data_IF_073325540975
#
_entry.id   IF_073325540975
#
_cell.length_a   1.000
_cell.length_b   1.000
_cell.length_c   1.000
_cell.angle_alpha   90.00
_cell.angle_beta   90.00
_cell.angle_gamma   90.00
#
_symmetry.space_group_name_H-M   'P 1'
#
loop_
_entity.id
_entity.type
_entity.pdbx_description
1 polymer ?
#
# COMPACT_ATOMS: atom_id res chain seq x y z
N UNK A 1 1.30 -35.76 -31.83
CA UNK A 1 0.82 -35.78 -30.18
C UNK A 1 0.06 -34.64 -29.66
N UNK A 2 -0.85 -34.58 -29.59
CA UNK A 2 -1.56 -33.42 -29.49
C UNK A 2 -1.57 -33.06 -27.90
N UNK A 3 -1.02 -31.52 -27.62
CA UNK A 3 -0.58 -30.90 -26.30
C UNK A 3 -1.50 -30.87 -25.20
N UNK A 4 -1.97 -32.04 -24.63
CA UNK A 4 -3.06 -31.84 -23.75
C UNK A 4 -2.21 -31.02 -22.20
N UNK A 5 -1.76 -29.97 -22.44
CA UNK A 5 -1.99 -28.96 -21.42
C UNK A 5 -3.21 -28.51 -20.88
N UNK A 6 -3.80 -28.95 -19.99
CA UNK A 6 -4.76 -28.74 -18.80
C UNK A 6 -4.72 -27.30 -18.84
N UNK A 7 -5.30 -26.12 -18.73
CA UNK A 7 -5.12 -25.27 -17.98
C UNK A 7 -5.58 -25.14 -16.45
N UNK A 8 -5.00 -24.85 -15.86
CA UNK A 8 -4.95 -25.00 -14.46
C UNK A 8 -5.86 -23.32 -14.28
N UNK A 9 -7.03 -23.58 -13.51
CA UNK A 9 -7.73 -22.37 -13.10
C UNK A 9 -6.51 -21.68 -11.75
N UNK A 10 -6.05 -20.11 -12.05
CA UNK A 10 -5.38 -19.75 -11.12
C UNK A 10 -5.99 -19.39 -9.57
N UNK A 11 -5.01 -20.08 -8.81
CA UNK A 11 -5.94 -20.38 -7.16
C UNK A 11 -6.21 -18.50 -6.58
N UNK A 12 -7.22 -18.40 -6.11
CA UNK A 12 -7.79 -17.81 -5.62
C UNK A 12 -6.88 -16.55 -4.62
N UNK A 13 -6.99 -15.47 -5.01
CA UNK A 13 -5.89 -14.57 -3.94
C UNK A 13 -6.62 -14.32 -2.44
N UNK A 14 -5.91 -14.69 -1.97
CA UNK A 14 -6.53 -14.96 -0.15
C UNK A 14 -5.80 -14.18 0.46
N UNK A 15 -5.28 -12.96 -0.11
CA UNK A 15 -4.52 -11.91 0.37
C UNK A 15 -5.41 -10.61 0.55
N UNK A 16 -6.66 -10.80 1.12
CA UNK A 16 -7.45 -9.54 1.74
C UNK A 16 -6.78 -8.40 2.42
N UNK A 17 -5.65 -8.62 3.05
CA UNK A 17 -4.60 -7.81 3.52
C UNK A 17 -4.52 -6.43 2.49
N UNK A 18 -4.00 -6.77 1.81
CA UNK A 18 -3.63 -6.10 0.52
C UNK A 18 -3.69 -6.09 -1.00
N UNK A 19 -5.37 -6.64 -1.21
CA UNK A 19 -5.59 -7.07 -2.59
C UNK A 19 -5.97 -5.48 -3.11
N UNK A 20 -6.47 -4.52 -2.02
CA UNK A 20 -7.47 -3.49 -2.35
C UNK A 20 -6.61 -2.82 -3.38
N UNK A 21 -5.08 -2.91 -2.81
CA UNK A 21 -4.37 -2.60 -3.97
C UNK A 21 -4.73 -2.28 -5.31
N UNK A 22 -5.13 -3.65 -5.46
CA UNK A 22 -5.53 -3.63 -7.41
C UNK A 22 -6.47 -3.15 -7.83
N UNK A 23 -7.82 -2.37 -7.15
CA UNK A 23 -8.49 -1.85 -6.94
C UNK A 23 -8.42 -0.18 -8.18
N UNK A 24 -9.33 0.06 -8.90
CA UNK A 24 -9.30 1.28 -10.17
C UNK A 24 -9.60 2.28 -8.97
N UNK A 25 -8.52 3.17 -8.91
CA UNK A 25 -8.60 4.67 -8.23
C UNK A 25 -8.06 4.87 -6.96
N UNK A 26 -7.60 3.18 -6.37
CA UNK A 26 -6.57 3.59 -5.24
C UNK A 26 -5.77 4.53 -5.36
N UNK A 27 -4.92 4.88 -6.48
CA UNK A 27 -3.99 5.74 -6.28
C UNK A 27 -4.10 6.88 -6.15
N UNK A 28 -5.41 7.72 -7.22
CA UNK A 28 -6.09 8.57 -7.12
C UNK A 28 -6.45 9.17 -5.58
N UNK A 29 -7.66 8.27 -4.88
CA UNK A 29 -7.78 8.41 -3.59
C UNK A 29 -7.02 8.66 -2.29
N UNK A 30 -5.68 8.13 -2.68
CA UNK A 30 -4.26 8.15 -1.93
C UNK A 30 -4.06 9.25 -2.06
N UNK A 31 -3.83 10.12 -3.68
CA UNK A 31 -2.58 11.30 -3.12
C UNK A 31 -4.21 12.22 -2.79
N UNK A 32 -5.19 12.18 -2.86
CA UNK A 32 -6.81 12.93 -2.54
C UNK A 32 -6.79 13.40 -1.05
N UNK A 33 -6.28 11.89 -0.08
CA UNK A 33 -6.29 11.88 1.25
C UNK A 33 -4.71 12.76 2.07
N UNK A 34 -3.92 12.44 0.79
CA UNK A 34 -2.74 13.00 1.33
C UNK A 34 -2.82 14.86 1.08
N UNK A 35 -3.28 15.56 0.10
CA UNK A 35 -3.97 16.38 -0.09
C UNK A 35 -4.75 16.79 0.35
N UNK A 36 -5.37 16.30 1.16
CA UNK A 36 -6.23 16.82 2.69
C UNK A 36 -5.90 16.63 3.65
N UNK A 37 -5.14 16.06 4.13
CA UNK A 37 -4.61 16.26 5.15
C UNK A 37 -3.72 17.26 5.04
N UNK A 38 -3.16 17.99 4.17
CA UNK A 38 -2.09 19.06 4.19
C UNK A 38 -2.98 20.28 4.04
N UNK A 39 -4.40 20.31 3.30
CA UNK A 39 -5.41 21.62 3.75
C UNK A 39 -5.94 20.96 5.50
N UNK A 40 -6.36 20.23 5.62
CA UNK A 40 -6.34 19.73 7.43
C UNK A 40 -5.14 20.55 8.36
N UNK A 41 -3.70 20.32 8.25
CA UNK A 41 -2.85 20.99 8.78
C UNK A 41 -2.43 22.17 8.54
N UNK A 42 -2.78 23.13 7.35
CA UNK A 42 -2.87 24.32 7.02
C UNK A 42 -4.27 25.18 8.02
N UNK A 43 -5.15 24.56 8.01
CA UNK A 43 -6.42 25.08 8.77
C UNK A 43 -6.31 25.16 10.34
N UNK A 44 -5.57 23.62 10.79
CA UNK A 44 -5.56 23.55 12.10
C UNK A 44 -4.34 24.25 12.68
N UNK A 45 -3.43 24.65 12.29
CA UNK A 45 -1.89 24.85 12.27
C UNK A 45 -1.86 26.31 12.17
N UNK A 46 -2.43 26.76 11.32
CA UNK A 46 -2.27 28.17 10.30
C UNK A 46 -0.80 28.56 9.69
N UNK A 47 0.10 27.11 9.69
CA UNK A 47 1.49 27.57 9.32
C UNK A 47 1.31 27.80 7.82
N UNK A 48 2.73 28.30 7.65
CA UNK A 48 3.35 28.50 5.83
C UNK A 48 3.11 26.80 5.57
N UNK A 49 2.48 26.91 3.49
CA UNK A 49 2.22 25.66 3.23
C UNK A 49 3.67 24.90 3.25
N UNK A 50 5.40 25.31 3.00
CA UNK A 50 5.71 24.37 3.31
C UNK A 50 6.34 23.70 4.67
N UNK A 51 5.65 24.26 5.69
CA UNK A 51 5.81 23.60 6.60
C UNK A 51 4.92 22.93 6.90
N UNK A 52 3.20 23.01 6.30
CA UNK A 52 2.29 21.51 5.96
C UNK A 52 2.72 20.85 6.03
N UNK A 53 3.83 20.79 4.30
CA UNK A 53 4.20 19.97 3.69
C UNK A 53 5.01 18.87 3.99
N UNK A 54 6.16 19.39 5.22
CA UNK A 54 7.47 18.78 6.58
C UNK A 54 6.34 17.77 7.30
N UNK A 55 5.39 18.28 7.79
CA UNK A 55 4.47 17.69 8.70
C UNK A 55 3.44 16.73 8.04
N UNK A 56 3.02 16.57 7.10
CA UNK A 56 2.69 15.37 6.17
C UNK A 56 3.80 14.61 5.82
N UNK A 57 4.43 15.08 5.37
CA UNK A 57 5.69 13.59 4.97
C UNK A 57 6.13 13.12 6.10
N UNK A 58 6.53 13.63 7.73
CA UNK A 58 6.58 12.80 8.42
C UNK A 58 5.57 11.86 8.79
N UNK A 59 4.62 12.44 8.72
CA UNK A 59 3.18 11.43 9.37
C UNK A 59 2.96 10.99 8.24
N UNK A 60 3.00 11.30 7.18
CA UNK A 60 3.04 9.95 6.02
C UNK A 60 3.82 9.17 6.40
N UNK A 61 5.50 9.06 6.91
CA UNK A 61 6.78 8.47 6.39
C UNK A 61 6.04 7.41 8.03
N UNK A 62 5.72 7.98 9.04
CA UNK A 62 5.85 7.28 10.24
C UNK A 62 4.77 6.49 10.34
N UNK A 63 3.45 6.47 9.65
CA UNK A 63 2.40 5.44 9.32
C UNK A 63 2.84 4.64 8.32
N UNK A 64 2.84 4.75 7.07
CA UNK A 64 3.88 4.20 6.38
C UNK A 64 4.72 3.07 6.40
N UNK A 65 5.60 3.60 7.40
CA UNK A 65 6.60 2.47 7.95
C UNK A 65 6.11 1.45 8.64
N UNK A 66 5.57 2.19 9.63
CA UNK A 66 3.96 0.82 10.72
C UNK A 66 3.95 0.14 9.81
N UNK A 67 2.99 0.68 8.86
CA UNK A 67 1.83 -0.59 8.15
C UNK A 67 2.88 -1.13 7.09
N UNK A 68 3.55 -0.78 6.06
CA UNK A 68 4.27 -1.29 5.29
C UNK A 68 5.53 -2.37 5.45
N UNK A 69 6.55 -2.00 6.94
CA UNK A 69 7.67 -2.32 6.89
C UNK A 69 8.08 -2.99 8.04
N UNK A 70 6.72 -2.37 9.10
CA UNK A 70 6.86 -3.09 10.08
C UNK A 70 5.98 -4.00 11.01
N UNK A 71 4.67 -4.10 10.34
CA UNK A 71 3.25 -4.81 11.30
C UNK A 71 3.60 -6.12 10.20
N UNK A 72 3.07 -7.29 10.53
CA UNK A 72 3.28 -8.48 9.97
C UNK A 72 1.92 -9.27 10.15
N UNK A 73 1.75 -9.81 9.45
CA UNK A 73 0.78 -10.90 9.27
C UNK A 73 -0.95 -10.13 9.15
N UNK A 74 -1.84 -10.56 9.27
CA UNK A 74 -3.15 -10.53 8.78
C UNK A 74 -4.31 -10.73 9.60
N UNK A 75 -5.51 -10.32 9.66
CA UNK A 75 -6.42 -10.44 10.66
C UNK A 75 -7.56 -11.20 10.17
N UNK A 76 -7.28 -12.15 8.66
CA UNK A 76 -8.33 -12.85 8.39
C UNK A 76 -7.53 -14.51 8.46
N UNK A 77 -8.47 -14.81 8.77
CA UNK A 77 -8.27 -16.60 9.10
C UNK A 77 -8.29 -17.51 8.00
N UNK A 78 -8.92 -16.58 6.75
CA UNK A 78 -8.65 -17.81 5.48
C UNK A 78 -7.46 -18.07 4.80
N UNK A 79 -6.41 -17.35 4.96
CA UNK A 79 -5.25 -17.33 4.35
C UNK A 79 -4.50 -18.58 5.38
N UNK A 80 -5.11 -18.88 6.51
CA UNK A 80 -4.45 -20.27 6.83
C UNK A 80 -3.08 -19.99 7.56
N UNK A 81 -2.70 -18.36 7.81
CA UNK A 81 -1.39 -18.08 8.05
C UNK A 81 -0.29 -17.79 7.50
N UNK A 82 -0.99 -18.15 6.14
CA UNK A 82 0.35 -18.04 5.30
C UNK A 82 1.21 -16.60 5.61
N UNK A 83 0.69 -15.71 5.72
CA UNK A 83 0.92 -13.89 5.67
C UNK A 83 1.80 -13.96 7.09
N UNK A 84 1.26 -15.19 8.11
CA UNK A 84 1.99 -14.51 9.64
C UNK A 84 3.31 -14.02 9.75
N UNK A 85 4.20 -14.39 9.00
CA UNK A 85 5.67 -13.93 8.96
C UNK A 85 6.23 -12.62 7.90
N UNK A 86 5.22 -12.39 7.24
CA UNK A 86 5.30 -11.54 6.09
C UNK A 86 4.80 -10.13 6.32
N UNK A 87 5.80 -8.85 6.53
CA UNK A 87 4.83 -7.12 6.17
C UNK A 87 4.23 -7.73 5.31
N UNK A 88 3.41 -6.19 5.46
CA UNK A 88 2.33 -5.48 4.09
C UNK A 88 3.43 -5.57 2.97
N UNK A 89 4.33 -5.08 2.63
CA UNK A 89 4.66 -4.89 2.24
C UNK A 89 5.25 -5.80 1.12
N UNK A 90 5.81 -6.79 2.01
CA UNK A 90 5.94 -8.15 1.29
C UNK A 90 4.81 -9.20 0.71
N UNK A 91 3.57 -9.16 1.41
CA UNK A 91 2.11 -9.95 0.93
C UNK A 91 1.96 -9.21 -0.09
N UNK A 92 2.39 -7.25 -0.53
CA UNK A 92 1.70 -6.73 -2.18
C UNK A 92 2.16 -7.71 -2.73
N UNK A 93 1.11 -7.45 -3.94
CA UNK A 93 1.60 -7.93 -5.06
C UNK A 93 2.05 -9.42 -5.17
N UNK A 94 2.24 -10.32 -4.03
CA UNK A 94 2.28 -11.80 -4.19
C UNK A 94 4.08 -11.69 -4.40
N UNK A 95 4.55 -10.45 -3.13
CA UNK A 95 5.83 -10.29 -3.46
C UNK A 95 6.78 -10.02 -4.54
N UNK A 96 5.77 -9.75 -5.59
CA UNK A 96 6.68 -9.28 -6.88
C UNK A 96 7.58 -7.97 -6.67
N UNK A 97 8.75 -7.62 -7.23
CA UNK A 97 9.16 -6.63 -7.11
C UNK A 97 9.09 -6.17 -8.54
N UNK A 98 9.12 -4.24 -8.24
CA UNK A 98 8.84 -3.36 -9.26
C UNK A 98 7.65 -3.20 -9.96
N UNK A 99 6.75 -4.05 -9.34
CA UNK A 99 5.37 -3.60 -9.74
C UNK A 99 4.87 -2.81 -9.45
N UNK A 100 3.61 -1.95 -10.64
CA UNK A 100 3.06 -0.73 -10.83
C UNK A 100 2.94 -0.28 -9.27
N UNK A 101 2.19 -0.73 -8.26
CA UNK A 101 1.76 -0.44 -7.18
C UNK A 101 2.99 -0.27 -6.12
N UNK A 102 4.08 -1.07 -6.04
CA UNK A 102 5.26 -0.57 -5.38
C UNK A 102 5.82 0.46 -6.04
N UNK A 103 6.34 0.47 -7.14
CA UNK A 103 7.02 1.95 -7.68
C UNK A 103 6.02 2.95 -7.01
N UNK A 104 4.87 3.30 -7.14
CA UNK A 104 3.85 4.07 -6.57
C UNK A 104 4.62 5.01 -5.93
N UNK A 105 4.45 3.60 -4.24
CA UNK A 105 4.05 3.48 -3.46
C UNK A 105 5.90 4.27 -2.77
N UNK A 106 6.95 3.69 -3.71
CA UNK A 106 8.24 4.26 -3.57
C UNK A 106 8.37 5.40 -4.08
N UNK A 107 7.21 5.76 -4.83
CA UNK A 107 8.05 7.30 -5.14
C UNK A 107 6.92 8.41 -4.67
N UNK A 108 6.28 8.06 -4.23
CA UNK A 108 5.52 9.15 -3.13
C UNK A 108 6.42 10.00 -2.42
N UNK A 109 6.66 9.01 -1.01
CA UNK A 109 7.90 9.82 -0.11
C UNK A 109 8.54 10.66 -0.58
N UNK A 110 9.18 10.30 -1.71
CA UNK A 110 10.32 11.11 -2.45
C UNK A 110 9.96 12.26 -3.02
N UNK A 111 8.64 12.44 -3.45
CA UNK A 111 7.76 13.71 -4.38
C UNK A 111 7.38 14.72 -2.83
N UNK A 112 6.95 14.20 -2.07
CA UNK A 112 5.93 14.27 -0.96
C UNK A 112 7.13 15.45 0.11
#
# INVERSE_FOLDING_TARGET
MAKLYVQAVPPPDLNRNTEWFMYPGVWTTYILILFFCWILVLSVFGCAPGTAWTLVNLGHFAITYHFFHWKKGTPFADDQGMYNTLTWWEQMDNGKQLTRNRKFLTAVPVVL
#
